data_IF_230127383366
#
_entry.id   IF_230127383366
#
_cell.length_a   1.000
_cell.length_b   1.000
_cell.length_c   1.000
_cell.angle_alpha   90.00
_cell.angle_beta   90.00
_cell.angle_gamma   90.00
#
_symmetry.space_group_name_H-M   'P 1'
#
loop_
_entity.id
_entity.type
_entity.pdbx_description
1 polymer ?
#
# COMPACT_ATOMS: atom_id res chain seq x y z
N UNK A 1 34.26 -42.09 -20.76
CA UNK A 1 33.75 -42.72 -19.37
C UNK A 1 33.41 -41.21 -19.18
N UNK A 2 32.72 -40.51 -19.19
CA UNK A 2 32.10 -39.40 -18.78
C UNK A 2 30.86 -38.77 -18.59
N UNK A 3 30.96 -39.08 -16.60
CA UNK A 3 29.71 -38.61 -15.94
C UNK A 3 28.99 -37.79 -16.34
N UNK A 4 27.84 -37.72 -16.77
CA UNK A 4 27.55 -35.87 -16.63
C UNK A 4 27.12 -36.00 -15.08
N UNK A 5 27.65 -34.81 -14.48
CA UNK A 5 26.80 -34.18 -13.22
C UNK A 5 25.15 -33.43 -13.70
N UNK A 6 24.46 -33.62 -13.38
CA UNK A 6 23.37 -33.34 -13.29
C UNK A 6 22.58 -32.11 -12.72
N UNK A 7 23.02 -30.50 -12.68
CA UNK A 7 22.23 -29.79 -11.48
C UNK A 7 21.07 -30.01 -11.26
N UNK A 8 20.58 -30.78 -10.26
CA UNK A 8 19.07 -30.74 -9.80
C UNK A 8 19.04 -29.13 -9.28
N UNK A 9 17.93 -28.45 -10.08
CA UNK A 9 17.22 -27.12 -10.15
C UNK A 9 16.17 -27.58 -8.98
N UNK A 10 16.66 -27.19 -7.92
CA UNK A 10 15.67 -27.22 -6.22
C UNK A 10 14.53 -26.48 -6.89
N UNK A 11 13.20 -27.49 -7.30
CA UNK A 11 11.64 -26.49 -7.56
C UNK A 11 11.10 -26.09 -6.45
N UNK A 12 11.53 -24.27 -6.59
CA UNK A 12 10.59 -23.76 -5.11
C UNK A 12 9.30 -23.60 -5.16
N UNK A 13 8.80 -24.87 -4.44
CA UNK A 13 7.60 -25.17 -4.27
C UNK A 13 6.87 -23.95 -3.82
N UNK A 14 5.98 -22.79 -4.27
CA UNK A 14 5.16 -22.15 -3.67
C UNK A 14 3.56 -22.80 -2.42
N UNK A 15 4.60 -22.33 -1.42
CA UNK A 15 3.43 -22.72 -0.40
C UNK A 15 2.61 -21.37 -0.34
N UNK A 16 1.19 -21.48 -0.35
CA UNK A 16 0.30 -20.39 0.35
C UNK A 16 0.57 -20.12 1.24
N UNK A 17 1.27 -19.16 1.71
CA UNK A 17 1.28 -18.91 2.78
C UNK A 17 0.31 -17.90 3.44
N UNK A 18 -0.71 -18.42 3.88
CA UNK A 18 -1.55 -17.76 4.92
C UNK A 18 -1.60 -17.92 6.01
N UNK A 19 -0.17 -18.23 6.32
CA UNK A 19 0.40 -17.69 7.66
C UNK A 19 0.62 -16.07 8.07
N UNK A 20 0.92 -15.50 9.35
CA UNK A 20 0.91 -14.60 9.60
C UNK A 20 3.13 -14.16 10.27
N UNK A 21 3.12 -12.96 10.16
CA UNK A 21 4.85 -12.82 10.03
C UNK A 21 4.54 -12.66 11.53
N UNK A 22 5.85 -13.34 11.84
CA UNK A 22 7.04 -13.22 13.09
C UNK A 22 7.80 -11.96 13.43
N UNK A 23 7.73 -11.22 13.71
CA UNK A 23 8.88 -10.17 14.19
C UNK A 23 9.55 -10.11 15.27
N UNK A 24 10.75 -9.86 15.62
CA UNK A 24 11.62 -9.75 16.46
C UNK A 24 12.04 -8.50 17.07
N UNK A 25 11.14 -8.37 18.57
CA UNK A 25 11.56 -7.12 18.64
C UNK A 25 12.44 -6.74 19.10
N UNK A 26 13.70 -7.41 19.32
CA UNK A 26 15.15 -6.74 19.26
C UNK A 26 15.76 -6.49 18.24
N UNK A 27 15.57 -6.72 17.08
CA UNK A 27 15.72 -6.25 15.51
C UNK A 27 14.91 -5.65 14.85
N UNK A 28 14.78 -4.76 15.63
CA UNK A 28 13.68 -3.58 14.79
C UNK A 28 14.73 -2.52 13.74
N UNK A 29 14.14 -2.23 13.03
CA UNK A 29 14.66 -0.77 11.96
C UNK A 29 14.98 0.32 13.08
N UNK A 30 15.76 0.74 12.82
CA UNK A 30 16.72 2.27 12.92
C UNK A 30 15.77 2.98 12.80
N UNK A 31 15.69 4.05 13.53
CA UNK A 31 15.05 5.31 13.54
C UNK A 31 13.65 5.39 13.65
N UNK A 32 13.14 6.13 12.72
CA UNK A 32 11.28 6.12 12.84
C UNK A 32 10.57 5.78 11.01
N UNK A 33 9.56 5.34 11.59
CA UNK A 33 8.82 4.58 9.98
C UNK A 33 7.02 4.95 10.04
N UNK A 34 7.22 5.55 9.23
CA UNK A 34 6.00 5.95 8.89
C UNK A 34 5.83 7.39 10.32
N UNK A 35 6.88 8.31 11.13
CA UNK A 35 6.18 8.83 12.21
C UNK A 35 6.37 7.94 13.38
N UNK A 36 6.35 6.72 13.52
CA UNK A 36 6.51 6.06 14.78
C UNK A 36 8.04 5.12 14.79
N UNK A 37 7.91 5.35 15.85
CA UNK A 37 9.93 5.01 16.87
C UNK A 37 9.89 4.09 18.03
N UNK A 38 11.08 3.89 17.96
CA UNK A 38 11.43 3.38 19.59
C UNK A 38 10.43 2.12 20.07
N UNK A 39 9.48 2.46 21.09
CA UNK A 39 8.40 2.02 21.70
C UNK A 39 7.46 1.46 21.07
N UNK A 40 7.07 2.28 19.88
CA UNK A 40 6.13 2.07 19.22
C UNK A 40 5.68 1.09 18.18
N UNK A 41 7.38 1.09 17.50
CA UNK A 41 7.52 -0.13 16.35
C UNK A 41 7.75 -2.05 17.89
N UNK A 42 8.21 -1.69 19.18
CA UNK A 42 8.02 -2.32 19.60
C UNK A 42 6.75 -3.12 19.92
N UNK A 43 5.96 -2.29 20.09
CA UNK A 43 4.45 -2.37 20.42
C UNK A 43 4.08 -3.19 18.88
N UNK A 44 4.18 -2.15 18.12
CA UNK A 44 4.04 -2.97 16.43
C UNK A 44 4.26 -4.36 16.35
N UNK A 45 4.85 -4.49 16.75
CA UNK A 45 6.12 -5.74 16.61
C UNK A 45 5.07 -7.06 17.61
N UNK A 46 4.95 -6.84 18.65
CA UNK A 46 4.09 -7.16 19.83
C UNK A 46 2.89 -7.62 19.62
N UNK A 47 1.84 -6.66 18.58
CA UNK A 47 0.47 -6.63 18.37
C UNK A 47 0.60 -7.98 17.14
N UNK A 48 1.71 -7.70 15.83
CA UNK A 48 1.83 -8.86 14.77
C UNK A 48 2.14 -10.06 15.52
N UNK A 49 2.90 -10.28 16.19
CA UNK A 49 3.28 -11.40 17.13
C UNK A 49 2.34 -12.33 17.72
N UNK A 50 1.75 -11.49 18.73
CA UNK A 50 -0.13 -11.90 19.15
C UNK A 50 -1.21 -12.66 17.69
N UNK A 51 -0.50 -11.92 16.94
CA UNK A 51 -1.96 -11.91 15.50
C UNK A 51 -1.38 -13.46 14.91
N UNK A 52 0.06 -13.50 14.54
CA UNK A 52 0.63 -14.69 13.98
C UNK A 52 0.29 -15.90 15.73
N UNK A 53 0.20 -15.94 16.51
CA UNK A 53 0.01 -17.00 17.47
C UNK A 53 -1.38 -17.54 17.36
N UNK A 54 -2.19 -16.45 16.99
CA UNK A 54 -3.56 -16.77 16.45
C UNK A 54 -4.43 -17.33 14.96
N UNK A 55 -3.13 -17.31 14.14
CA UNK A 55 -3.02 -17.94 13.09
C UNK A 55 -3.73 -16.92 11.69
N UNK A 56 -3.37 -15.51 12.26
CA UNK A 56 -4.12 -14.30 11.54
C UNK A 56 -3.19 -14.00 10.53
N UNK A 57 -3.26 -13.60 9.06
CA UNK A 57 -2.29 -13.17 7.93
C UNK A 57 -2.08 -12.31 8.34
N UNK A 58 -0.70 -11.86 7.19
CA UNK A 58 -0.28 -10.32 7.66
C UNK A 58 -1.13 -9.29 7.89
N UNK A 59 -2.51 -9.36 6.81
CA UNK A 59 -3.63 -8.21 6.66
C UNK A 59 -4.37 -8.16 7.50
N UNK A 60 -4.63 -9.35 8.78
CA UNK A 60 -4.92 -9.41 9.91
C UNK A 60 -4.42 -9.04 11.08
N UNK A 61 -3.26 -9.40 10.67
CA UNK A 61 -1.96 -8.43 11.81
C UNK A 61 -2.18 -6.81 11.44
N UNK A 62 -2.04 -6.14 10.07
CA UNK A 62 -2.15 -4.88 10.17
C UNK A 62 -3.24 -3.75 10.52
N UNK A 63 -4.43 -5.01 10.32
CA UNK A 63 -5.52 -4.09 11.41
C UNK A 63 -5.60 -3.87 12.84
N UNK A 64 -4.40 -4.84 13.48
CA UNK A 64 -4.77 -4.95 15.01
C UNK A 64 -3.45 -3.18 14.65
N UNK A 65 -2.43 -3.67 14.07
CA UNK A 65 -1.34 -2.11 14.15
C UNK A 65 -1.99 -1.13 13.49
N UNK A 66 -3.29 -1.02 12.35
CA UNK A 66 -3.48 0.48 12.36
C UNK A 66 -4.76 0.59 13.37
N UNK A 67 -5.16 -0.44 14.22
CA UNK A 67 -6.51 -0.04 14.93
C UNK A 67 -5.36 0.82 15.93
N UNK A 68 -4.83 0.27 17.13
CA UNK A 68 -3.60 0.80 17.90
C UNK A 68 -2.95 1.90 17.67
N UNK A 69 -2.42 2.37 16.34
CA UNK A 69 -2.33 3.51 16.11
C UNK A 69 -3.67 4.70 15.79
N UNK A 70 -4.62 4.39 15.99
CA UNK A 70 -5.93 5.08 16.09
C UNK A 70 -5.83 5.35 17.14
N UNK A 71 -5.80 4.38 18.29
CA UNK A 71 -7.07 4.13 19.61
C UNK A 71 -5.37 4.83 20.55
N UNK A 72 -4.44 4.81 20.46
CA UNK A 72 -3.28 4.82 21.30
C UNK A 72 -1.66 5.42 20.88
N UNK A 73 -1.67 5.49 19.51
CA UNK A 73 -0.90 5.88 18.67
C UNK A 73 0.37 4.80 19.30
N UNK A 74 -0.01 3.70 18.88
CA UNK A 74 0.80 2.73 19.35
C UNK A 74 1.87 2.37 20.63
N UNK A 75 1.00 3.11 21.81
CA UNK A 75 2.08 3.43 23.50
C UNK A 75 0.77 2.92 23.83
N UNK A 76 1.39 1.87 25.60
CA UNK A 76 0.49 1.67 26.49
C UNK A 76 -0.16 2.82 27.19
N UNK A 77 -1.21 2.87 26.69
CA UNK A 77 -1.58 4.53 28.15
C UNK A 77 -2.71 4.09 28.86
N UNK A 78 -1.86 4.25 30.26
CA UNK A 78 -2.83 4.45 31.85
C UNK A 78 -3.86 5.37 32.00
N UNK A 79 -4.40 5.69 30.90
CA UNK A 79 -6.02 6.53 30.73
C UNK A 79 -6.91 6.51 29.49
N UNK A 80 -7.91 6.61 29.53
CA UNK A 80 -8.75 7.16 28.69
C UNK A 80 -9.07 8.99 28.31
N UNK A 81 -10.03 8.89 27.28
CA UNK A 81 -11.17 9.76 27.46
C UNK A 81 -12.01 10.16 28.07
N UNK A 82 -12.36 11.37 27.59
CA UNK A 82 -13.92 11.66 28.51
C UNK A 82 -15.20 10.51 28.08
N UNK A 83 -15.17 9.98 27.22
CA UNK A 83 -16.17 8.98 26.68
C UNK A 83 -15.86 7.67 27.23
N UNK A 84 -14.65 7.17 27.43
CA UNK A 84 -14.29 6.00 27.81
C UNK A 84 -13.26 6.06 29.21
N UNK A 85 -13.48 7.00 30.29
CA UNK A 85 -12.56 7.17 31.15
C UNK A 85 -11.67 5.97 31.76
N UNK A 86 -12.14 4.82 31.83
CA UNK A 86 -11.81 3.48 32.70
C UNK A 86 -11.13 2.63 30.96
N UNK A 87 -10.72 3.35 29.73
CA UNK A 87 -10.10 2.80 28.65
C UNK A 87 -8.67 2.81 29.22
N UNK A 88 -7.97 1.22 28.59
CA UNK A 88 -6.43 1.16 28.76
C UNK A 88 -5.89 0.46 28.05
N UNK A 89 -4.34 1.21 27.87
CA UNK A 89 -3.71 0.00 26.40
C UNK A 89 -3.69 0.61 25.33
N UNK A 90 -2.65 -0.32 24.63
CA UNK A 90 -3.09 -0.23 22.84
C UNK A 90 -3.92 0.08 22.15
N UNK A 91 -5.25 -0.43 22.39
CA UNK A 91 -6.67 -0.69 22.06
C UNK A 91 -7.28 0.10 22.85
N UNK A 92 -7.03 1.23 23.55
CA UNK A 92 -8.21 1.51 24.44
C UNK A 92 -9.26 0.39 25.30
N UNK A 93 -9.46 -0.49 25.61
CA UNK A 93 -10.07 -1.37 26.03
C UNK A 93 -10.60 -0.63 27.66
N UNK A 94 -12.01 -0.98 27.52
CA UNK A 94 -12.72 -0.56 28.88
C UNK A 94 -13.19 -1.38 30.05
N UNK A 95 -13.52 -1.23 30.77
CA UNK A 95 -13.38 -2.01 31.94
C UNK A 95 -15.12 -2.86 31.91
N UNK A 96 -15.23 -3.42 31.00
CA UNK A 96 -16.60 -3.82 30.65
C UNK A 96 -16.97 -5.49 30.84
N UNK A 97 -15.73 -5.95 31.67
CA UNK A 97 -15.31 -7.25 31.16
C UNK A 97 -15.36 -8.47 30.27
N UNK A 98 -15.20 -7.58 28.95
CA UNK A 98 -14.93 -8.11 27.75
C UNK A 98 -13.40 -8.41 27.32
N UNK A 99 -12.97 -7.58 27.69
CA UNK A 99 -11.17 -7.24 27.74
C UNK A 99 -10.24 -8.19 28.82
N UNK A 100 -10.50 -8.57 29.48
CA UNK A 100 -10.16 -8.87 30.75
C UNK A 100 -9.73 -8.05 31.91
N UNK A 101 -8.77 -8.16 32.81
CA UNK A 101 -7.86 -7.43 34.48
C UNK A 101 -7.63 -6.26 33.49
N UNK A 102 -7.60 -5.15 34.52
CA UNK A 102 -6.76 -4.16 33.81
C UNK A 102 -5.39 -4.52 33.71
N UNK A 103 -4.61 -5.62 34.39
CA UNK A 103 -3.19 -5.80 34.16
C UNK A 103 -3.25 -6.34 32.32
N UNK A 104 -4.34 -7.20 31.95
CA UNK A 104 -4.52 -7.77 30.73
C UNK A 104 -4.45 -6.69 30.02
N UNK A 105 -5.37 -5.56 29.87
CA UNK A 105 -5.54 -4.40 29.32
C UNK A 105 -4.61 -3.40 29.21
N UNK A 106 -3.38 -3.68 30.50
CA UNK A 106 -2.14 -2.88 29.70
C UNK A 106 -1.23 -4.41 29.23
N UNK A 107 -1.21 -4.52 29.46
CA UNK A 107 -0.44 -5.87 28.33
C UNK A 107 -0.47 -5.63 27.27
N UNK A 108 0.80 -5.41 26.47
CA UNK A 108 0.53 -5.19 24.70
C UNK A 108 0.27 -6.80 24.39
N UNK A 109 0.47 -7.76 24.50
CA UNK A 109 0.58 -8.86 23.85
C UNK A 109 -1.34 -9.47 24.11
N UNK A 110 -1.33 -9.37 25.52
CA UNK A 110 -2.48 -9.44 26.31
C UNK A 110 -3.78 -8.91 25.81
N UNK A 111 -3.86 -7.40 25.82
CA UNK A 111 -4.72 -6.75 24.98
C UNK A 111 -4.47 -6.95 23.30
N UNK A 112 -3.64 -6.84 22.02
CA UNK A 112 -3.33 -7.55 21.04
C UNK A 112 -4.36 -8.67 20.60
N UNK A 113 -3.90 -9.65 21.81
CA UNK A 113 -4.68 -11.25 21.72
C UNK A 113 -6.53 -10.64 21.47
N UNK A 114 -6.72 -10.33 22.89
CA UNK A 114 -7.78 -9.63 22.93
C UNK A 114 -8.63 -9.50 22.08
N UNK A 115 -8.22 -8.41 21.04
CA UNK A 115 -8.44 -7.48 20.23
C UNK A 115 -8.72 -8.53 19.03
N UNK A 116 -7.82 -9.20 18.82
CA UNK A 116 -7.51 -10.24 17.62
C UNK A 116 -8.87 -11.34 17.81
N UNK A 117 -9.28 -12.07 19.08
CA UNK A 117 -10.10 -12.67 19.07
C UNK A 117 -11.40 -12.30 19.01
N UNK A 118 -11.65 -10.97 19.41
CA UNK A 118 -12.94 -10.14 19.12
C UNK A 118 -12.83 -9.68 17.59
N UNK A 119 -11.87 -9.78 16.46
CA UNK A 119 -11.95 -9.46 14.80
C UNK A 119 -12.10 -11.25 14.44
N UNK A 120 -12.01 -12.20 14.90
CA UNK A 120 -12.35 -13.59 14.63
C UNK A 120 -13.57 -13.69 14.61
N UNK A 121 -14.38 -13.04 15.32
CA UNK A 121 -15.85 -13.28 15.63
C UNK A 121 -16.87 -12.55 14.38
N UNK A 122 -16.34 -11.22 13.96
CA UNK A 122 -16.96 -10.48 13.33
C UNK A 122 -16.89 -11.72 11.81
N UNK A 123 -18.40 -11.62 11.93
CA UNK A 123 -18.75 -12.44 10.27
C UNK A 123 -18.00 -12.00 8.91
N UNK A 124 -17.15 -12.64 8.53
CA UNK A 124 -16.26 -12.65 7.34
C UNK A 124 -15.40 -10.99 6.87
N UNK A 125 -14.85 -11.24 8.23
CA UNK A 125 -13.96 -9.54 8.62
C UNK A 125 -12.73 -9.79 7.44
N UNK A 126 -12.59 -11.03 6.90
CA UNK A 126 -11.23 -11.28 5.91
C UNK A 126 -11.57 -10.49 4.67
N UNK A 127 -13.10 -9.84 4.29
CA UNK A 127 -13.51 -9.19 3.08
C UNK A 127 -13.84 -8.17 3.20
N UNK A 128 -13.94 -7.57 4.39
CA UNK A 128 -14.24 -6.59 5.06
C UNK A 128 -13.22 -5.43 4.84
N UNK A 129 -13.18 -3.89 4.71
CA UNK A 129 -12.27 -2.70 4.35
C UNK A 129 -11.68 -2.84 5.70
N UNK A 130 -10.42 -2.47 6.10
CA UNK A 130 -9.45 -2.48 7.02
C UNK A 130 -10.25 -1.77 7.97
N UNK A 131 -11.05 -0.72 8.14
CA UNK A 131 -11.53 0.26 9.16
C UNK A 131 -12.89 -0.54 9.12
N UNK A 132 -13.50 -1.03 8.09
CA UNK A 132 -14.83 -1.22 9.09
C UNK A 132 -14.50 -2.64 9.68
N UNK A 133 -13.80 -3.35 9.38
CA UNK A 133 -13.62 -4.47 10.48
C UNK A 133 -12.68 -4.37 11.73
N UNK A 134 -11.90 -2.66 11.73
CA UNK A 134 -11.66 -2.62 13.20
C UNK A 134 -12.81 -1.62 13.55
N UNK A 135 -13.50 -0.97 13.20
CA UNK A 135 -14.96 -0.81 13.79
C UNK A 135 -15.80 -1.66 14.34
N UNK A 136 -16.05 -2.60 13.55
CA UNK A 136 -16.79 -3.73 14.10
C UNK A 136 -16.48 -4.23 15.42
N UNK A 137 -15.25 -4.10 15.50
CA UNK A 137 -14.82 -4.57 17.20
C UNK A 137 -14.39 -3.40 18.41
N UNK A 138 -14.53 -2.41 17.58
CA UNK A 138 -14.35 -1.31 18.66
C UNK A 138 -15.79 -0.29 18.47
N UNK A 139 -16.27 -0.70 17.55
CA UNK A 139 -17.78 0.64 17.80
C UNK A 139 -17.70 1.90 18.06
N UNK A 140 -16.56 2.68 17.82
CA UNK A 140 -16.25 4.03 17.89
C UNK A 140 -17.21 4.63 17.15
N UNK A 141 -17.39 5.91 17.27
CA UNK A 141 -18.68 6.89 16.38
C UNK A 141 -18.20 7.04 15.08
N UNK A 142 -17.67 7.03 14.43
CA UNK A 142 -16.93 7.06 12.94
C UNK A 142 -16.69 5.80 12.62
N UNK A 143 -17.32 5.05 11.47
CA UNK A 143 -17.35 4.16 10.75
C UNK A 143 -15.63 3.86 9.86
N UNK A 144 -15.66 5.07 9.72
CA UNK A 144 -13.87 5.41 8.43
C UNK A 144 -13.07 6.44 9.45
N UNK A 145 -12.57 5.97 10.82
CA UNK A 145 -12.03 6.83 11.61
C UNK A 145 -10.69 5.86 11.79
N UNK A 146 -10.39 4.81 10.73
CA UNK A 146 -9.03 4.15 10.86
C UNK A 146 -8.98 4.17 9.75
N UNK A 147 -9.23 4.66 8.89
CA UNK A 147 -9.01 4.86 7.36
C UNK A 147 -7.60 5.48 7.02
N UNK A 148 -7.53 6.73 7.93
CA UNK A 148 -6.44 7.03 7.74
C UNK A 148 -4.72 6.79 8.41
N UNK A 149 -4.99 5.66 8.93
CA UNK A 149 -3.66 4.86 9.75
C UNK A 149 -3.80 3.56 8.69
N UNK A 150 -4.87 3.08 7.79
CA UNK A 150 -3.85 2.04 7.25
C UNK A 150 -2.73 1.99 6.68
N UNK A 151 -2.52 3.40 5.92
CA UNK A 151 -1.33 3.32 4.71
C UNK A 151 0.04 3.48 5.85
N UNK A 152 -0.26 4.29 6.60
CA UNK A 152 1.13 4.03 8.10
C UNK A 152 1.54 2.91 8.67
N UNK A 153 0.24 1.96 8.96
CA UNK A 153 0.02 0.88 9.44
C UNK A 153 0.93 -0.31 8.52
N UNK A 154 0.67 -0.22 7.14
CA UNK A 154 1.27 -1.17 6.12
C UNK A 154 2.86 -1.01 5.87
N UNK A 155 2.97 0.72 5.60
CA UNK A 155 4.21 0.82 5.93
C UNK A 155 5.58 0.00 7.58
N UNK A 156 4.62 0.43 8.25
CA UNK A 156 4.93 -0.08 10.00
C UNK A 156 5.48 -1.77 9.12
N UNK A 157 4.24 -2.36 9.10
CA UNK A 157 4.25 -3.72 9.23
C UNK A 157 5.37 -4.21 8.01
N UNK A 158 5.25 -3.80 6.60
CA UNK A 158 6.60 -3.61 5.54
C UNK A 158 8.14 -3.59 6.16
N UNK A 159 7.91 -2.53 7.06
CA UNK A 159 9.42 -2.43 7.47
C UNK A 159 9.86 -3.33 8.67
N UNK A 160 8.88 -4.01 9.62
CA UNK A 160 9.14 -4.65 10.37
C UNK A 160 8.90 -6.54 9.66
N UNK A 161 8.47 -6.67 8.94
CA UNK A 161 8.29 -8.05 8.34
C UNK A 161 9.18 -8.13 7.45
N UNK A 162 9.74 -7.15 6.24
CA UNK A 162 10.12 -7.23 5.16
C UNK A 162 8.76 -7.60 3.65
N UNK A 163 7.72 -8.12 4.52
CA UNK A 163 6.33 -8.04 3.35
C UNK A 163 5.81 -6.83 2.35
N UNK A 164 5.78 -6.95 1.28
CA UNK A 164 5.14 -5.39 0.70
C UNK A 164 3.44 -5.36 1.64
N UNK A 165 3.43 -3.95 1.14
CA UNK A 165 2.03 -3.15 1.94
C UNK A 165 0.97 -4.38 0.78
N UNK A 166 1.33 -4.06 -0.50
CA UNK A 166 0.33 -4.32 -1.14
C UNK A 166 -0.42 -5.71 -1.16
N UNK A 167 0.43 -6.64 -0.27
CA UNK A 167 0.12 -7.95 -0.04
C UNK A 167 -1.76 -7.91 0.90
N UNK A 168 -1.64 -6.60 1.91
CA UNK A 168 -2.57 -6.26 2.41
C UNK A 168 -3.76 -6.08 2.29
N UNK A 169 -4.00 -6.09 1.23
CA UNK A 169 -5.58 -5.13 0.95
C UNK A 169 -6.30 -6.67 0.01
N UNK A 170 -7.59 -6.65 0.65
CA UNK A 170 -8.48 -7.50 0.62
C UNK A 170 -8.61 -7.75 -1.10
N UNK A 171 -8.12 -7.96 -1.99
CA UNK A 171 -8.87 -8.34 -3.62
C UNK A 171 -7.24 -8.00 -4.30
N UNK A 172 -5.94 -8.51 -3.46
CA UNK A 172 -4.70 -9.26 -3.37
C UNK A 172 -5.03 -10.74 -3.29
N UNK A 173 -5.87 -11.34 -4.27
CA UNK A 173 -5.92 -13.04 -4.48
C UNK A 173 -4.37 -13.72 -4.14
N UNK A 174 -4.85 -14.66 -3.72
CA UNK A 174 -3.57 -15.65 -3.17
C UNK A 174 -3.13 -15.44 -4.75
N UNK A 175 -1.60 -15.23 -4.83
CA UNK A 175 -0.55 -15.68 -5.82
C UNK A 175 -1.23 -16.86 -6.71
N UNK A 176 -1.79 -16.70 -7.27
CA UNK A 176 -2.42 -18.35 -7.94
C UNK A 176 -0.90 -18.17 -9.17
N UNK A 177 -0.07 -19.03 -8.51
CA UNK A 177 1.23 -19.28 -9.33
C UNK A 177 0.49 -20.02 -10.91
N UNK A 178 0.12 -19.37 -11.68
CA UNK A 178 -0.31 -19.58 -13.29
C UNK A 178 0.77 -20.22 -13.81
N UNK A 179 0.94 -21.04 -14.35
CA UNK A 179 2.23 -22.02 -15.06
C UNK A 179 2.69 -20.98 -16.27
N UNK A 180 1.86 -20.23 -16.62
CA UNK A 180 2.31 -19.37 -18.11
C UNK A 180 2.97 -17.77 -17.14
N UNK A 181 3.84 -17.62 -16.74
CA UNK A 181 4.61 -16.89 -17.15
C UNK A 181 4.29 -14.96 -16.94
N UNK A 182 3.15 -14.80 -17.07
CA UNK A 182 2.63 -13.57 -16.62
C UNK A 182 2.43 -12.91 -15.47
N UNK A 183 3.53 -12.62 -14.90
CA UNK A 183 3.29 -11.66 -13.18
C UNK A 183 2.77 -10.59 -13.62
N UNK A 184 2.03 -10.46 -13.87
CA UNK A 184 1.06 -8.97 -13.32
C UNK A 184 1.39 -7.82 -12.58
N UNK A 185 2.34 -7.02 -12.80
CA UNK A 185 3.23 -6.17 -11.46
C UNK A 185 2.23 -5.54 -10.62
N UNK A 186 2.03 -5.18 -9.28
CA UNK A 186 1.36 -4.71 -8.76
C UNK A 186 1.64 -3.37 -8.78
N UNK A 187 0.72 -2.25 -8.33
CA UNK A 187 1.29 -0.75 -8.48
C UNK A 187 1.83 -0.35 -6.59
N UNK A 188 2.74 -0.11 -6.32
CA UNK A 188 3.20 0.25 -5.12
C UNK A 188 4.43 -0.27 -4.39
N UNK A 189 5.09 -1.29 -4.98
CA UNK A 189 6.08 -2.30 -5.10
C UNK A 189 7.51 -1.83 -6.01
N UNK A 190 8.44 -1.57 -5.35
CA UNK A 190 9.55 -1.92 -6.24
C UNK A 190 9.90 -3.16 -6.93
N UNK A 191 9.78 -2.42 -8.18
CA UNK A 191 9.83 -3.95 -8.80
C UNK A 191 11.50 -3.97 -9.31
N UNK A 192 11.77 -5.13 -9.68
CA UNK A 192 13.20 -5.68 -10.02
C UNK A 192 13.49 -4.55 -10.92
N UNK A 193 14.67 -4.44 -11.85
CA UNK A 193 15.01 -3.20 -13.00
C UNK A 193 14.57 -4.16 -14.25
N UNK A 194 14.28 -2.91 -14.72
CA UNK A 194 13.50 -3.75 -16.44
C UNK A 194 11.57 -4.23 -15.90
N UNK A 195 11.52 -4.14 -14.65
CA UNK A 195 9.85 -4.64 -14.79
C UNK A 195 9.25 -3.15 -14.40
N UNK A 196 7.52 -3.22 -15.37
CA UNK A 196 6.75 -2.38 -15.43
C UNK A 196 5.54 -2.63 -14.90
N UNK A 197 4.50 -1.39 -14.21
CA UNK A 197 3.33 -1.57 -13.35
C UNK A 197 2.38 -0.47 -14.26
N UNK A 198 1.25 -0.65 -13.55
CA UNK A 198 0.24 -0.06 -13.38
C UNK A 198 0.37 1.36 -12.74
N UNK A 199 -0.05 2.83 -13.36
CA UNK A 199 0.89 4.28 -13.05
C UNK A 199 -0.52 4.60 -12.06
N UNK A 200 -1.76 4.11 -12.22
CA UNK A 200 -2.89 3.85 -11.10
C UNK A 200 -3.81 2.91 -11.25
N UNK A 201 -4.30 2.85 -9.91
CA UNK A 201 -5.78 2.00 -9.70
C UNK A 201 -6.50 2.98 -10.41
N UNK A 202 -8.09 2.39 -11.39
CA UNK A 202 -8.88 3.13 -11.18
C UNK A 202 -9.69 2.79 -12.61
N UNK A 203 -10.39 2.95 -13.04
CA UNK A 203 -11.80 2.85 -14.52
C UNK A 203 -10.33 3.77 -15.66
N UNK A 204 -10.29 3.53 -16.49
CA UNK A 204 -9.69 3.79 -17.82
C UNK A 204 -10.71 4.34 -17.95
N UNK A 205 -11.04 5.92 -18.44
CA UNK A 205 -12.37 6.56 -18.99
C UNK A 205 -12.14 7.53 -20.12
N UNK A 206 -10.74 7.53 -20.67
CA UNK A 206 -10.14 7.90 -22.16
C UNK A 206 -8.97 7.17 -22.61
N UNK A 207 -9.24 7.44 -24.06
CA UNK A 207 -8.09 6.47 -24.86
C UNK A 207 -7.45 7.29 -25.52
N UNK A 208 -6.07 7.09 -25.77
CA UNK A 208 -4.74 7.85 -26.60
C UNK A 208 -5.80 8.30 -28.16
N UNK A 209 -5.92 9.19 -28.50
CA UNK A 209 -6.04 9.65 -29.94
C UNK A 209 -6.94 11.16 -30.71
N UNK A 210 -7.48 10.99 -31.81
CA UNK A 210 -8.44 12.49 -31.40
C UNK A 210 -9.98 12.28 -30.88
N UNK A 211 -9.93 13.67 -30.35
CA UNK A 211 -10.78 13.81 -29.19
C UNK A 211 -11.62 14.88 -29.35
N UNK A 212 -12.65 14.95 -29.66
CA UNK A 212 -13.31 16.17 -30.09
C UNK A 212 -12.64 17.32 -30.87
N UNK A 213 -11.98 16.49 -31.79
CA UNK A 213 -11.21 17.69 -32.91
C UNK A 213 -9.97 18.14 -32.14
N UNK A 214 -9.53 17.61 -30.89
CA UNK A 214 -8.41 17.97 -30.33
C UNK A 214 -7.24 15.89 -30.36
N UNK A 215 -6.25 16.19 -30.26
CA UNK A 215 -5.40 15.50 -30.55
C UNK A 215 -5.67 15.24 -28.68
N UNK A 216 -5.57 13.30 -27.85
CA UNK A 216 -5.46 13.06 -26.98
C UNK A 216 -4.16 12.40 -26.52
N UNK A 217 -3.00 12.94 -26.37
CA UNK A 217 -1.62 12.34 -26.39
C UNK A 217 -1.42 11.46 -25.01
N UNK A 218 -2.73 10.98 -24.27
CA UNK A 218 -2.36 9.93 -23.05
C UNK A 218 -3.22 8.73 -23.15
N UNK A 219 -3.38 8.46 -21.74
CA UNK A 219 -4.92 7.82 -21.56
C UNK A 219 -5.12 8.57 -20.38
N UNK A 220 -6.17 8.30 -19.86
CA UNK A 220 -7.19 8.98 -18.53
C UNK A 220 -7.62 8.07 -17.41
N UNK A 221 -7.14 7.97 -16.85
CA UNK A 221 -7.07 6.78 -15.78
C UNK A 221 -7.88 7.78 -13.88
N UNK A 222 -9.08 7.25 -14.06
CA UNK A 222 -10.16 8.12 -13.14
C UNK A 222 -10.57 7.53 -11.49
N UNK A 223 -9.14 6.92 -10.48
CA UNK A 223 -9.17 6.72 -9.29
C UNK A 223 -9.92 8.31 -8.69
N UNK A 224 -10.33 8.12 -7.49
CA UNK A 224 -10.63 9.08 -6.66
C UNK A 224 -9.80 10.35 -6.63
N UNK A 225 -9.66 11.12 -5.98
CA UNK A 225 -9.05 12.17 -5.82
C UNK A 225 -7.93 12.02 -5.03
N UNK A 226 -6.89 12.34 -4.98
CA UNK A 226 -5.77 12.14 -3.79
C UNK A 226 -5.37 10.61 -4.11
N UNK A 227 -5.97 9.83 -4.70
CA UNK A 227 -5.15 8.70 -5.04
C UNK A 227 -3.53 8.33 -5.34
N UNK A 228 -2.96 7.33 -4.87
CA UNK A 228 -1.34 7.65 -5.52
C UNK A 228 -1.34 7.63 -6.84
N UNK A 229 -0.33 7.97 -7.15
CA UNK A 229 0.38 8.10 -8.59
C UNK A 229 1.17 7.31 -8.72
N UNK A 230 2.12 5.64 -9.33
CA UNK A 230 3.17 5.42 -9.07
C UNK A 230 4.04 5.60 -10.32
N UNK A 231 5.31 5.36 -10.46
CA UNK A 231 6.18 5.20 -11.38
C UNK A 231 6.53 4.11 -12.28
N UNK A 232 5.81 4.15 -13.43
CA UNK A 232 5.28 2.97 -14.13
C UNK A 232 6.81 2.04 -14.21
N UNK A 233 7.86 2.73 -14.21
CA UNK A 233 9.15 1.55 -14.54
C UNK A 233 10.13 2.49 -13.54
N UNK A 234 11.11 1.60 -13.46
CA UNK A 234 12.42 2.23 -12.80
C UNK A 234 12.85 3.69 -13.76
N UNK A 235 13.41 4.72 -13.08
CA UNK A 235 13.94 5.86 -13.93
C UNK A 235 14.48 6.46 -13.07
N UNK A 236 15.05 8.03 -13.87
CA UNK A 236 15.26 9.31 -13.48
C UNK A 236 13.84 10.64 -13.54
N UNK A 237 13.67 11.27 -12.58
CA UNK A 237 12.75 12.33 -12.75
C UNK A 237 13.50 13.27 -13.36
N UNK A 238 12.80 13.55 -15.09
CA UNK A 238 13.63 14.89 -15.66
C UNK A 238 12.45 15.86 -15.46
N UNK A 239 11.25 15.91 -14.81
CA UNK A 239 10.72 16.79 -14.62
C UNK A 239 9.27 16.96 -13.49
N UNK A 240 9.38 17.77 -12.33
CA UNK A 240 8.49 17.60 -11.43
C UNK A 240 8.25 18.82 -11.44
N UNK A 241 6.92 19.81 -11.17
CA UNK A 241 6.12 20.31 -11.39
C UNK A 241 4.89 21.50 -11.97
N UNK A 242 4.80 22.83 -12.10
CA UNK A 242 3.73 23.11 -13.03
C UNK A 242 4.24 23.25 -14.28
N UNK A 243 2.96 22.99 -15.41
CA UNK A 243 2.73 22.65 -16.76
C UNK A 243 1.60 23.36 -17.40
N UNK A 244 1.77 24.24 -18.27
CA UNK A 244 1.09 24.67 -18.68
C UNK A 244 0.03 23.74 -19.63
N UNK A 245 -1.36 23.72 -19.16
CA UNK A 245 -2.49 22.47 -19.40
C UNK A 245 -2.62 21.39 -18.96
N UNK A 246 -1.21 20.89 -17.97
CA UNK A 246 -1.09 19.84 -17.36
C UNK A 246 -1.33 19.94 -15.67
N UNK A 247 -1.51 21.14 -15.57
CA UNK A 247 -1.27 21.31 -14.17
C UNK A 247 -0.32 21.11 -13.48
N UNK A 248 -0.01 20.21 -12.61
CA UNK A 248 1.80 19.57 -12.77
C UNK A 248 1.69 18.04 -13.28
N UNK A 249 3.05 18.47 -13.62
CA UNK A 249 3.18 17.26 -14.61
C UNK A 249 4.89 16.86 -13.98
N UNK A 250 4.91 15.79 -13.67
CA UNK A 250 6.22 14.47 -13.40
C UNK A 250 6.23 13.84 -15.12
N UNK A 251 7.64 13.78 -15.41
CA UNK A 251 8.31 12.91 -16.25
C UNK A 251 9.44 11.97 -16.10
N UNK A 252 9.45 10.71 -15.89
CA UNK A 252 10.59 10.08 -15.59
C UNK A 252 10.99 9.61 -16.64
N UNK A 253 12.46 9.51 -16.95
CA UNK A 253 13.28 8.93 -18.08
C UNK A 253 13.79 7.55 -17.71
N UNK A 254 13.00 6.45 -18.48
CA UNK A 254 13.57 5.04 -18.68
C UNK A 254 15.00 4.18 -18.91
N UNK A 255 15.45 5.65 -19.64
CA UNK A 255 16.36 4.72 -20.56
C UNK A 255 15.50 4.18 -21.86
N UNK A 256 16.48 4.18 -22.71
CA UNK A 256 16.03 3.44 -24.15
C UNK A 256 15.43 4.00 -24.86
N UNK A 257 15.45 5.46 -24.41
CA UNK A 257 14.11 6.81 -25.24
C UNK A 257 12.80 6.29 -24.75
N UNK A 258 12.59 6.09 -24.20
CA UNK A 258 11.27 5.48 -22.94
C UNK A 258 11.16 6.80 -22.00
N UNK A 259 10.20 7.77 -22.25
CA UNK A 259 9.98 8.61 -21.06
C UNK A 259 8.03 8.38 -20.42
N UNK A 260 7.73 8.38 -19.59
CA UNK A 260 6.43 8.63 -19.24
C UNK A 260 6.45 9.63 -18.58
N UNK A 261 4.59 10.42 -18.59
CA UNK A 261 4.33 11.57 -17.58
C UNK A 261 3.02 11.63 -17.16
N UNK A 262 2.78 12.01 -15.94
CA UNK A 262 2.01 12.01 -15.22
C UNK A 262 1.55 13.40 -15.07
N UNK A 263 0.11 13.69 -15.42
CA UNK A 263 -0.43 15.24 -14.81
C UNK A 263 -1.46 15.17 -14.26
N UNK A 264 -2.14 16.47 -13.70
CA UNK A 264 -3.39 17.06 -13.23
C UNK A 264 -3.15 17.15 -11.44
N UNK A 265 -2.05 16.50 -11.01
CA UNK A 265 -1.54 17.01 -9.59
C UNK A 265 -1.62 18.40 -9.16
N UNK A 266 -2.66 18.41 -7.53
CA UNK A 266 -2.38 19.71 -7.60
C UNK A 266 -1.55 20.03 -6.95
N UNK A 267 -0.90 22.03 -6.95
CA UNK A 267 0.28 21.84 -5.82
C UNK A 267 0.28 21.24 -4.26
N UNK A 268 1.58 20.65 -4.40
CA UNK A 268 1.71 19.70 -2.90
C UNK A 268 1.68 18.62 -2.89
N UNK A 269 0.57 17.76 -4.19
CA UNK A 269 0.40 16.50 -4.60
C UNK A 269 1.84 15.87 -5.63
N UNK A 270 3.10 16.52 -6.04
CA UNK A 270 4.38 16.04 -6.86
C UNK A 270 4.66 15.61 -5.36
N UNK A 271 5.51 14.26 -5.27
CA UNK A 271 6.15 13.97 -3.82
C UNK A 271 7.57 13.29 -4.63
N UNK A 272 7.98 14.22 -5.55
CA UNK A 272 9.30 13.44 -6.31
C UNK A 272 9.96 15.06 -6.77
N UNK A 273 11.12 14.93 -7.17
CA UNK A 273 11.70 16.42 -7.46
C UNK A 273 12.77 15.49 -8.72
N UNK A 274 12.99 16.69 -9.64
CA UNK A 274 13.92 16.48 -10.90
C UNK A 274 15.17 16.09 -10.32
N UNK A 275 15.67 14.59 -10.81
CA UNK A 275 17.21 14.31 -10.78
C UNK A 275 16.81 13.35 -9.91
N UNK A 276 15.58 13.07 -9.14
CA UNK A 276 15.67 12.15 -8.26
C UNK A 276 15.61 10.71 -8.85
N UNK A 277 16.18 9.33 -8.38
CA UNK A 277 15.99 8.25 -9.18
C UNK A 277 14.49 7.42 -8.67
N UNK A 278 13.74 7.04 -9.29
CA UNK A 278 12.55 5.98 -8.57
C UNK A 278 12.72 4.93 -9.35
N UNK A 279 11.71 3.89 -8.19
CA UNK A 279 11.48 2.48 -9.10
C UNK A 279 10.29 2.15 -9.44
N UNK A 280 9.88 1.22 -10.44
CA UNK A 280 9.21 0.70 -10.27
C UNK A 280 8.00 0.39 -9.58
N UNK A 281 6.82 1.26 -9.38
CA UNK A 281 5.57 1.02 -8.17
C UNK A 281 5.91 2.02 -7.30
N UNK A 282 7.09 2.84 -7.26
CA UNK A 282 7.24 4.49 -5.89
C UNK A 282 6.16 5.36 -6.39
N UNK A 283 5.81 5.35 -5.39
CA UNK A 283 4.23 6.60 -5.16
C UNK A 283 5.36 7.55 -5.65
N UNK A 284 5.02 9.16 -6.47
CA UNK A 284 5.56 9.63 -7.26
C UNK A 284 4.90 11.32 -6.58
N UNK A 285 3.60 10.69 -6.76
CA UNK A 285 2.31 11.96 -6.97
C UNK A 285 0.92 11.40 -6.18
N UNK A 286 -0.04 12.24 -5.98
CA UNK A 286 -1.31 12.17 -5.63
C UNK A 286 -2.43 12.51 -7.06
N UNK A 287 -3.37 11.44 -7.29
CA UNK A 287 -4.29 12.15 -8.41
C UNK A 287 -4.94 13.52 -8.20
N UNK A 288 -5.24 14.70 -9.09
CA UNK A 288 -5.69 16.13 -8.73
C UNK A 288 -6.71 16.03 -10.11
N UNK A 289 -7.21 17.51 -10.24
CA UNK A 289 -7.87 17.81 -11.43
C UNK A 289 -7.19 19.03 -11.55
N UNK A 290 -5.52 19.55 -11.65
CA UNK A 290 -5.38 20.83 -11.90
C UNK A 290 -5.27 20.82 -12.96
N UNK A 291 -4.72 22.01 -13.68
CA UNK A 291 -4.86 22.56 -15.35
C UNK A 291 -6.11 22.26 -16.13
N UNK A 292 -5.79 21.90 -17.30
CA UNK A 292 -6.90 21.39 -18.34
C UNK A 292 -7.60 20.02 -17.98
N UNK A 293 -8.46 20.37 -16.58
CA UNK A 293 -9.44 18.95 -16.21
C UNK A 293 -10.46 19.10 -15.66
N UNK A 294 -11.42 18.32 -16.21
CA UNK A 294 -13.01 18.25 -15.44
C UNK A 294 -13.15 17.48 -14.42
N UNK A 295 -12.06 16.83 -13.60
CA UNK A 295 -12.15 15.80 -12.96
C UNK A 295 -11.20 15.35 -12.53
N UNK A 296 -10.87 14.20 -11.11
CA UNK A 296 -9.70 14.13 -10.45
C UNK A 296 -9.59 12.36 -11.33
N UNK A 297 -8.55 12.76 -12.44
CA UNK A 297 -7.72 11.23 -12.93
C UNK A 297 -6.36 11.90 -13.07
N UNK A 298 -5.56 10.31 -13.33
CA UNK A 298 -4.27 10.65 -14.07
C UNK A 298 -4.60 10.47 -15.45
N UNK A 299 -3.47 11.30 -15.88
CA UNK A 299 -3.55 11.64 -17.35
C UNK A 299 -2.18 11.20 -17.52
N UNK A 300 -2.42 9.76 -18.31
CA UNK A 300 -0.85 9.32 -18.18
C UNK A 300 -0.27 8.90 -19.93
N UNK A 301 1.08 9.55 -19.89
CA UNK A 301 1.54 9.45 -21.32
C UNK A 301 2.56 8.95 -21.12
N UNK A 302 3.34 8.02 -22.57
CA UNK A 302 4.65 7.03 -22.87
C UNK A 302 5.20 8.05 -24.41
N UNK A 303 6.21 8.16 -24.08
CA UNK A 303 6.69 9.10 -25.70
C UNK A 303 7.94 7.69 -25.52
N UNK A 304 7.93 7.76 -26.91
CA UNK A 304 9.30 6.84 -27.99
C UNK A 304 10.00 7.64 -28.47
N UNK A 305 11.57 7.75 -28.15
CA UNK A 305 12.16 8.82 -29.02
C UNK A 305 11.98 10.24 -28.97
N UNK A 306 10.83 10.89 -28.06
CA UNK A 306 10.45 11.83 -27.86
C UNK A 306 9.40 12.24 -28.94
N UNK A 307 8.52 11.15 -29.02
CA UNK A 307 7.15 11.02 -29.96
C UNK A 307 5.91 10.35 -28.90
N UNK A 308 4.68 11.22 -28.47
CA UNK A 308 3.90 10.59 -28.01
C UNK A 308 3.61 9.39 -28.86
N UNK A 309 3.02 8.43 -28.37
CA UNK A 309 2.93 6.96 -28.36
C UNK A 309 1.65 6.45 -27.87
N UNK A 310 0.63 5.34 -28.35
CA UNK A 310 -0.79 4.84 -26.86
C UNK A 310 0.49 4.43 -26.18
N UNK A 311 -0.61 4.81 -25.21
CA UNK A 311 -0.15 3.82 -23.44
C UNK A 311 -0.66 2.60 -23.38
N UNK A 312 -1.61 2.21 -24.06
CA UNK A 312 -2.76 0.94 -24.02
C UNK A 312 -1.54 -0.54 -24.34
N UNK A 313 -1.64 -0.25 -25.69
CA UNK A 313 -0.54 -1.08 -26.69
C UNK A 313 1.13 -1.45 -25.84
N UNK A 314 1.56 -0.18 -25.44
CA UNK A 314 2.92 -0.02 -25.07
C UNK A 314 2.86 -0.99 -23.89
N UNK A 315 1.85 -0.64 -22.36
CA UNK A 315 2.09 -1.27 -21.23
C UNK A 315 1.47 -2.70 -21.58
N UNK A 316 0.69 -2.98 -22.54
CA UNK A 316 0.69 -4.63 -22.95
C UNK A 316 1.71 -5.21 -23.18
N UNK A 317 3.02 -4.65 -24.02
CA UNK A 317 3.81 -5.19 -24.37
C UNK A 317 4.65 -5.51 -23.73
N UNK A 318 5.14 -4.59 -22.17
CA UNK A 318 5.83 -4.62 -21.31
C UNK A 318 5.07 -5.59 -19.99
N UNK A 319 4.01 -6.38 -20.14
CA UNK A 319 3.11 -6.93 -19.29
C UNK A 319 2.10 -6.46 -18.54
N UNK A 320 1.56 -5.09 -18.72
CA UNK A 320 1.06 -4.12 -17.97
C UNK A 320 -0.20 -3.98 -18.76
N UNK A 321 -1.98 -4.32 -17.55
CA UNK A 321 -3.03 -4.04 -18.56
C UNK A 321 -3.37 -2.84 -17.55
N UNK A 322 -4.42 -2.24 -18.39
CA UNK A 322 -5.04 -0.75 -17.42
C UNK A 322 -6.15 -1.30 -17.33
N UNK A 323 -7.11 -2.42 -17.95
CA UNK A 323 -8.16 -2.72 -17.85
C UNK A 323 -8.95 -3.35 -16.55
#
# INVERSE_FOLDING_TARGET
MLTGGGLAVASASCRPSGGGATVDPGALPAGSVAGYSGEQLVNAALIMNAGAALGLSVRGQTIGVMTAMGESTLRVLDRGDLAGPDSRGLFQQRDNGAWGSYADRMDPTISATNFFRALQRVNGWETLSPTAAAHAVQRNADPNYYTRFWDPAGQVVAALTGVPVETLNPGGGALACSPDGGAGALPGVPLPPGAWTKPAIGPLTSVYGMRWGRPHNGIDIAPPCSSPIYAAASGTVVRAGPSSGYGNLIAVDHGGDVVTRYAHMYPGDVLTSVGQTVVAGQQIGRVGSYGDSTGCHLHFEVLRGGAFTDPLPFLTSVGVSVQ
#
